data_IF_416080148900
#
_entry.id   IF_416080148900
#
_cell.length_a   1.000
_cell.length_b   1.000
_cell.length_c   1.000
_cell.angle_alpha   90.00
_cell.angle_beta   90.00
_cell.angle_gamma   90.00
#
_symmetry.space_group_name_H-M   'P 1'
#
loop_
_entity.id
_entity.type
_entity.pdbx_description
1 polymer ?
#
# COMPACT_ATOMS: atom_id res chain seq x y z
N UNK A 1 34.59 15.56 0.98
CA UNK A 1 33.85 15.95 0.57
C UNK A 1 32.85 15.11 -0.18
N UNK A 2 31.16 14.69 0.69
CA UNK A 2 29.90 14.12 0.89
C UNK A 2 29.13 14.72 -0.77
N UNK A 3 29.30 14.00 -2.12
CA UNK A 3 28.79 14.52 -3.32
C UNK A 3 27.29 14.75 -2.67
N UNK A 4 26.73 15.70 -2.66
CA UNK A 4 24.85 15.90 -2.55
C UNK A 4 24.39 14.74 -3.42
N UNK A 5 23.65 13.79 -3.09
CA UNK A 5 22.89 13.54 -3.98
C UNK A 5 21.41 14.23 -3.60
N UNK A 6 20.82 14.73 -4.70
CA UNK A 6 19.77 15.53 -5.22
C UNK A 6 18.49 14.64 -4.11
N UNK A 7 17.77 14.74 -3.01
CA UNK A 7 16.80 13.50 -2.56
C UNK A 7 16.06 14.26 -3.23
N UNK A 8 15.61 13.44 -4.51
CA UNK A 8 13.77 13.73 -4.80
C UNK A 8 12.83 13.44 -3.82
N UNK A 9 12.56 14.52 -3.25
CA UNK A 9 11.29 14.55 -2.01
C UNK A 9 9.97 13.28 -2.62
N UNK A 10 9.92 12.06 -2.18
CA UNK A 10 8.19 11.37 -2.92
C UNK A 10 7.22 12.23 -2.66
N UNK A 11 7.66 13.21 -2.05
CA UNK A 11 6.13 14.27 -2.29
C UNK A 11 6.20 14.34 -3.94
N UNK A 12 6.73 14.56 -4.71
CA UNK A 12 6.81 14.66 -6.36
C UNK A 12 6.57 14.12 -6.90
N UNK A 13 6.38 12.54 -6.52
CA UNK A 13 6.38 11.16 -7.55
C UNK A 13 4.35 11.21 -7.64
N UNK A 14 4.04 11.73 -6.68
CA UNK A 14 2.70 11.79 -7.25
C UNK A 14 1.98 12.74 -6.43
N UNK A 15 0.65 13.64 -7.25
CA UNK A 15 0.78 14.70 -7.42
C UNK A 15 -0.90 14.60 -6.14
N UNK A 16 -1.15 15.73 -5.94
CA UNK A 16 -2.73 16.00 -4.70
C UNK A 16 -3.64 15.45 -5.38
N UNK A 17 -3.59 15.39 -6.98
CA UNK A 17 -5.25 14.45 -7.01
C UNK A 17 -4.72 13.53 -7.45
N UNK A 18 -3.63 12.80 -7.69
CA UNK A 18 -3.08 11.05 -8.07
C UNK A 18 -3.40 10.58 -6.61
N UNK A 19 -3.04 11.68 -5.46
CA UNK A 19 -3.25 10.97 -4.17
C UNK A 19 -4.72 10.56 -3.49
N UNK A 20 -5.68 11.59 -4.04
CA UNK A 20 -7.14 11.87 -3.99
C UNK A 20 -7.65 10.76 -4.49
N UNK A 21 -7.39 10.62 -5.93
CA UNK A 21 -7.96 9.19 -6.72
C UNK A 21 -7.49 8.10 -6.25
N UNK A 22 -6.63 7.84 -5.52
CA UNK A 22 -5.54 6.42 -5.05
C UNK A 22 -6.82 5.84 -3.63
N UNK A 23 -6.78 7.25 -2.62
CA UNK A 23 -7.63 7.25 -1.11
C UNK A 23 -9.17 6.68 -2.22
N UNK A 24 -9.51 7.41 -2.71
CA UNK A 24 -11.16 7.32 -3.19
C UNK A 24 -11.47 5.62 -3.93
N UNK A 25 -10.33 5.01 -4.25
CA UNK A 25 -9.90 3.57 -4.94
C UNK A 25 -10.18 2.84 -3.47
N UNK A 26 -9.54 3.29 -2.42
CA UNK A 26 -8.80 2.54 -1.47
C UNK A 26 -10.19 2.53 -0.72
N UNK A 27 -10.87 3.60 -0.43
CA UNK A 27 -12.09 3.38 0.86
C UNK A 27 -13.20 2.80 -0.14
N UNK A 28 -13.25 2.74 -1.50
CA UNK A 28 -13.97 1.97 -2.51
C UNK A 28 -14.28 0.57 -1.81
N UNK A 29 -12.59 -0.08 -1.98
CA UNK A 29 -11.95 -1.56 -1.65
C UNK A 29 -12.30 -1.92 -0.70
N UNK A 30 -12.22 -0.73 0.65
CA UNK A 30 -12.67 -1.26 2.13
C UNK A 30 -14.69 -1.59 2.33
N UNK A 31 -15.17 -0.44 1.41
CA UNK A 31 -16.40 -0.59 1.73
C UNK A 31 -17.04 -1.69 0.90
N UNK A 32 -16.66 -2.26 -0.11
CA UNK A 32 -17.36 -3.95 -0.93
C UNK A 32 -16.77 -4.46 -0.15
N UNK A 33 -15.00 -5.04 0.78
CA UNK A 33 -14.72 -5.89 1.15
C UNK A 33 -14.04 -5.94 2.36
N UNK A 34 -14.27 -5.40 3.32
CA UNK A 34 -13.26 -4.39 4.63
C UNK A 34 -12.13 -4.78 5.04
N UNK A 35 -11.27 -5.21 3.86
CA UNK A 35 -10.10 -4.66 3.52
C UNK A 35 -9.40 -4.02 3.49
N UNK A 36 -8.55 -3.35 4.61
CA UNK A 36 -7.48 -1.95 4.70
C UNK A 36 -6.27 -2.29 4.31
N UNK A 37 -6.01 -1.47 3.15
CA UNK A 37 -4.92 -1.13 2.42
C UNK A 37 -4.55 0.30 2.47
N UNK A 38 -2.85 0.20 3.01
CA UNK A 38 -2.62 1.27 3.19
C UNK A 38 -1.19 1.39 1.92
N UNK A 39 -1.41 2.37 1.47
CA UNK A 39 -0.03 2.60 0.84
C UNK A 39 1.56 3.34 1.08
N UNK A 40 2.42 3.36 1.41
CA UNK A 40 3.50 4.29 2.11
C UNK A 40 4.77 4.43 0.93
N UNK A 41 4.73 5.87 0.67
CA UNK A 41 6.45 6.10 0.05
C UNK A 41 7.04 6.66 0.65
N UNK A 42 8.45 6.40 0.69
CA UNK A 42 9.65 6.78 1.31
C UNK A 42 10.95 7.24 0.53
N UNK A 43 11.46 7.83 1.27
CA UNK A 43 12.37 8.30 0.33
C UNK A 43 13.49 7.15 0.46
N UNK A 44 13.99 7.04 1.90
CA UNK A 44 14.89 6.17 2.27
C UNK A 44 14.17 5.09 3.44
N UNK A 45 14.62 4.03 4.24
CA UNK A 45 14.83 3.07 5.13
C UNK A 45 15.66 2.59 5.38
N UNK A 46 16.51 2.45 6.58
CA UNK A 46 17.42 1.23 6.76
C UNK A 46 17.14 0.31 6.58
N UNK A 47 16.38 -0.35 7.14
CA UNK A 47 15.84 -1.36 6.94
C UNK A 47 14.32 -2.09 6.27
N UNK A 48 14.26 -1.74 5.07
CA UNK A 48 12.53 -1.89 4.19
C UNK A 48 11.95 -2.72 5.21
N UNK A 49 12.08 -3.81 5.21
CA UNK A 49 11.27 -5.06 5.48
C UNK A 49 11.11 -5.33 6.44
N UNK A 50 11.92 -4.60 8.06
CA UNK A 50 11.27 -4.89 9.29
C UNK A 50 10.78 -3.56 9.75
N UNK A 51 11.03 -2.53 9.09
CA UNK A 51 10.42 -1.10 8.95
C UNK A 51 9.11 -1.51 8.65
N UNK A 52 8.27 -2.10 7.63
CA UNK A 52 7.12 -2.33 6.89
C UNK A 52 6.22 -3.55 8.16
N UNK A 53 7.10 -3.74 8.54
CA UNK A 53 6.36 -5.16 9.67
C UNK A 53 6.29 -4.18 10.64
N UNK A 54 7.33 -3.36 11.33
CA UNK A 54 6.74 -2.52 12.67
C UNK A 54 6.01 -1.73 12.11
N UNK A 55 5.80 -0.98 11.30
CA UNK A 55 4.90 -0.01 11.03
C UNK A 55 3.11 -0.80 10.73
N UNK A 56 3.19 -1.76 10.38
CA UNK A 56 2.36 -2.97 9.92
C UNK A 56 1.12 -3.02 11.08
N UNK A 57 2.16 -3.64 12.47
CA UNK A 57 1.81 -3.90 13.29
C UNK A 57 1.37 -2.38 14.10
N UNK A 58 2.26 -1.81 13.96
CA UNK A 58 2.02 -0.06 15.07
C UNK A 58 0.84 0.38 14.66
N UNK A 59 0.46 0.36 13.39
CA UNK A 59 -0.50 1.17 13.16
C UNK A 59 -1.83 0.08 12.99
N UNK A 60 -1.37 -1.23 13.32
CA UNK A 60 -2.62 -2.31 13.63
C UNK A 60 -3.62 -2.10 12.08
N UNK A 61 -2.79 -1.98 10.87
CA UNK A 61 -3.09 -2.23 9.41
C UNK A 61 -3.87 -3.84 9.61
N UNK A 62 -5.63 -3.25 9.41
CA UNK A 62 -6.45 -4.78 8.90
C UNK A 62 -7.35 -4.49 10.88
N UNK A 63 -8.48 -4.92 10.25
CA UNK A 63 -9.22 -5.38 11.43
C UNK A 63 -9.02 -6.23 12.50
N UNK A 64 -8.66 -5.98 13.87
CA UNK A 64 -8.05 -6.92 14.21
C UNK A 64 -8.58 -8.55 14.47
N UNK A 65 -9.88 -8.89 14.19
CA UNK A 65 -10.41 -9.76 14.37
C UNK A 65 -10.41 -10.75 12.74
N UNK A 66 -10.61 -9.67 12.14
CA UNK A 66 -10.25 -10.20 10.57
C UNK A 66 -8.82 -10.04 10.12
N UNK A 67 -7.73 -9.93 11.05
CA UNK A 67 -6.25 -9.41 10.22
C UNK A 67 -6.19 -9.11 8.68
N UNK A 68 -7.03 -8.49 8.12
CA UNK A 68 -7.30 -8.31 6.55
C UNK A 68 -6.69 -7.01 6.24
N UNK A 69 -5.73 -6.76 6.93
CA UNK A 69 -4.30 -5.25 6.34
C UNK A 69 -3.68 -5.85 4.99
N UNK A 70 -2.99 -5.07 4.42
CA UNK A 70 -2.23 -4.82 3.16
C UNK A 70 -1.38 -3.34 3.26
N UNK A 71 0.04 -3.73 3.61
CA UNK A 71 0.59 -2.79 3.86
C UNK A 71 1.86 -2.66 2.49
N UNK A 72 1.59 -1.63 1.39
CA UNK A 72 2.71 -1.48 0.42
C UNK A 72 3.13 -0.44 0.45
N UNK A 73 4.91 -0.75 0.69
CA UNK A 73 5.69 0.30 0.94
C UNK A 73 6.27 0.00 -0.14
N UNK A 74 7.06 1.30 -0.43
CA UNK A 74 7.45 1.80 -1.81
C UNK A 74 8.83 2.81 -1.26
N UNK A 75 10.05 2.22 -1.19
CA UNK A 75 11.48 2.84 -0.45
C UNK A 75 12.61 3.03 -1.86
N UNK A 76 11.87 4.59 -2.17
CA UNK A 76 12.57 5.06 -3.62
C UNK A 76 14.19 5.33 -3.69
N UNK A 77 14.46 5.60 -2.79
CA UNK A 77 16.03 5.08 -2.85
C UNK A 77 17.13 4.18 -2.68
N UNK A 78 16.43 3.07 -2.40
CA UNK A 78 16.64 1.52 -2.72
C UNK A 78 16.05 0.73 -3.64
N UNK A 79 15.32 1.37 -4.09
CA UNK A 79 14.26 0.44 -5.25
C UNK A 79 14.11 -0.73 -5.23
N UNK A 80 13.35 -0.92 -3.17
CA UNK A 80 12.57 -2.04 -2.70
C UNK A 80 11.37 -1.35 -2.66
N UNK A 81 10.49 -2.81 -2.95
CA UNK A 81 8.74 -2.80 -2.64
C UNK A 81 8.56 -3.79 -1.18
N UNK A 82 8.04 -3.12 -0.32
CA UNK A 82 7.57 -4.02 0.57
C UNK A 82 5.83 -4.56 0.71
N UNK A 83 5.65 -5.65 0.69
CA UNK A 83 4.28 -6.09 0.71
C UNK A 83 4.19 -6.75 2.07
N UNK A 84 3.07 -6.53 2.90
CA UNK A 84 3.02 -7.09 4.19
C UNK A 84 1.39 -7.23 4.38
N UNK A 85 1.09 -8.39 4.44
CA UNK A 85 -0.41 -8.70 3.95
C UNK A 85 -0.72 -10.01 5.45
N UNK A 86 -2.41 -9.23 6.14
CA UNK A 86 -2.09 -9.60 7.12
C UNK A 86 -2.80 -11.47 7.11
N UNK A 87 -2.57 -11.86 8.14
CA UNK A 87 -3.43 -13.60 8.44
C UNK A 87 -4.27 -13.73 7.61
N UNK A 88 -5.50 -13.19 7.42
CA UNK A 88 -6.99 -13.39 6.92
C UNK A 88 -6.95 -13.32 5.92
N UNK A 89 -5.59 -12.62 4.78
CA UNK A 89 -5.87 -12.43 3.49
C UNK A 89 -4.75 -13.51 2.78
N UNK A 90 -4.27 -14.32 3.52
CA UNK A 90 -2.98 -15.12 2.76
C UNK A 90 -3.26 -16.13 1.74
N UNK A 91 -4.49 -17.00 2.24
CA UNK A 91 -5.25 -17.59 1.15
C UNK A 91 -5.63 -16.72 0.11
N UNK A 92 -6.15 -15.74 0.35
CA UNK A 92 -7.32 -14.63 -0.42
C UNK A 92 -5.81 -14.07 -1.53
N UNK A 93 -4.74 -13.09 -1.43
CA UNK A 93 -3.28 -13.03 -1.78
C UNK A 93 -2.14 -13.63 -1.46
N UNK A 94 -2.01 -14.44 -1.81
CA UNK A 94 -1.09 -15.59 -1.45
C UNK A 94 0.64 -14.74 -1.89
N UNK A 95 1.47 -15.68 -1.67
CA UNK A 95 2.90 -14.50 -1.88
C UNK A 95 2.93 -15.00 -3.61
N UNK A 96 3.21 -15.93 -4.49
CA UNK A 96 2.70 -15.68 -5.85
C UNK A 96 1.92 -14.99 -6.51
N UNK A 97 0.99 -14.23 -6.06
CA UNK A 97 -0.29 -13.36 -6.04
C UNK A 97 0.27 -11.87 -6.39
N UNK A 98 1.24 -11.75 -4.86
CA UNK A 98 2.27 -10.66 -4.58
C UNK A 98 3.36 -10.28 -5.67
N UNK A 99 4.03 -11.87 -5.77
CA UNK A 99 4.85 -11.13 -6.97
C UNK A 99 4.50 -11.04 -8.32
N UNK A 100 3.52 -11.65 -8.64
CA UNK A 100 2.90 -10.80 -10.18
C UNK A 100 2.83 -9.55 -9.98
N UNK A 101 1.88 -9.28 -9.36
CA UNK A 101 1.30 -8.22 -9.19
C UNK A 101 2.34 -6.75 -9.05
N UNK A 102 3.79 -6.83 -8.35
CA UNK A 102 4.97 -6.28 -8.41
C UNK A 102 5.33 -6.24 -9.25
N UNK A 103 6.09 -7.89 -9.83
CA UNK A 103 6.66 -7.53 -11.09
C UNK A 103 6.10 -7.10 -12.59
N UNK A 104 4.88 -7.75 -12.66
CA UNK A 104 4.28 -7.50 -13.90
C UNK A 104 3.38 -6.05 -13.87
N UNK A 105 2.86 -5.33 -12.94
CA UNK A 105 2.12 -4.35 -12.77
C UNK A 105 2.48 -3.24 -12.23
N UNK A 106 3.27 -3.35 -10.79
CA UNK A 106 3.64 -2.52 -10.71
C UNK A 106 4.92 -1.61 -10.98
N UNK A 107 6.41 -2.54 -11.17
CA UNK A 107 7.26 -2.28 -11.23
C UNK A 107 7.51 -1.90 -12.91
N UNK A 108 6.59 -2.17 -13.96
CA UNK A 108 6.77 -1.82 -15.54
C UNK A 108 6.31 -0.24 -15.22
N UNK A 109 5.38 0.76 -14.35
CA UNK A 109 5.34 1.99 -14.65
C UNK A 109 6.34 2.57 -14.11
N UNK A 110 6.79 2.43 -13.21
CA UNK A 110 7.68 2.82 -11.83
C UNK A 110 9.09 2.87 -12.73
N UNK A 111 9.28 2.07 -13.84
CA UNK A 111 10.20 1.97 -14.74
C UNK A 111 10.75 3.16 -15.51
N UNK A 112 9.32 3.72 -15.97
CA UNK A 112 9.18 5.07 -16.99
C UNK A 112 8.52 6.19 -15.83
N UNK A 113 8.64 5.86 -15.17
CA UNK A 113 8.49 7.34 -13.66
C UNK A 113 7.20 7.15 -13.47
N UNK A 114 5.92 6.59 -13.80
CA UNK A 114 4.59 6.80 -13.87
C UNK A 114 4.18 5.80 -12.37
N UNK A 115 4.60 6.61 -11.16
CA UNK A 115 4.43 5.96 -9.76
C UNK A 115 2.68 5.96 -9.50
N UNK A 116 2.17 6.88 -9.53
CA UNK A 116 0.77 7.27 -9.78
C UNK A 116 0.09 6.29 -10.22
N UNK A 117 0.07 5.66 -11.61
CA UNK A 117 -0.51 4.75 -12.51
C UNK A 117 0.04 3.04 -11.70
N UNK A 118 1.13 2.97 -11.43
CA UNK A 118 1.79 1.80 -10.92
C UNK A 118 1.17 1.15 -9.88
N UNK A 119 0.84 2.65 -8.57
CA UNK A 119 0.04 2.11 -7.38
C UNK A 119 -1.51 1.69 -7.65
N UNK A 120 -1.82 2.66 -8.38
CA UNK A 120 -3.24 2.35 -8.68
C UNK A 120 -3.61 1.14 -9.35
N UNK A 121 -2.85 0.71 -10.14
CA UNK A 121 -2.79 -0.74 -11.04
C UNK A 121 -2.83 -1.66 -10.20
N UNK A 122 -1.91 -1.55 -9.13
CA UNK A 122 -1.70 -2.20 -7.98
C UNK A 122 -2.80 -2.35 -7.13
N UNK A 123 -2.96 -1.38 -6.58
CA UNK A 123 -4.50 -1.46 -5.83
C UNK A 123 -5.49 -2.31 -6.61
N UNK A 124 -5.61 -1.44 -7.69
CA UNK A 124 -6.94 -2.59 -8.62
C UNK A 124 -6.86 -3.90 -8.69
N UNK A 125 -5.57 -4.45 -8.83
CA UNK A 125 -5.46 -5.62 -8.90
C UNK A 125 -5.86 -6.78 -7.14
N UNK A 126 -5.49 -5.86 -6.18
CA UNK A 126 -6.01 -6.28 -4.95
C UNK A 126 -6.95 -6.39 -4.93
N UNK A 127 -7.83 -5.25 -4.94
CA UNK A 127 -9.13 -4.87 -4.83
C UNK A 127 -10.24 -5.73 -5.90
N UNK A 128 -9.66 -6.22 -6.89
CA UNK A 128 -10.09 -7.46 -7.77
C UNK A 128 -10.15 -8.46 -7.60
N UNK A 129 -9.13 -9.22 -6.36
CA UNK A 129 -8.88 -10.27 -5.68
C UNK A 129 -9.85 -10.75 -4.87
N UNK A 130 -9.71 -9.05 -3.98
CA UNK A 130 -10.07 -9.24 -2.87
C UNK A 130 -11.89 -8.96 -3.01
N UNK A 131 -12.31 -8.30 -3.76
CA UNK A 131 -14.26 -8.63 -4.11
C UNK A 131 -14.40 -10.21 -4.56
N UNK A 132 -13.43 -10.61 -5.50
CA UNK A 132 -13.95 -11.91 -6.31
C UNK A 132 -13.83 -13.23 -4.88
N UNK A 133 -12.99 -13.17 -3.89
CA UNK A 133 -12.80 -13.97 -2.53
C UNK A 133 -13.39 -13.67 -1.40
N UNK A 134 -13.25 -12.27 -0.75
CA UNK A 134 -13.94 -11.68 0.14
C UNK A 134 -14.66 -10.82 0.07
N UNK A 135 -15.98 -10.73 -0.45
CA UNK A 135 -16.69 -9.68 -0.49
C UNK A 135 -17.10 -9.51 0.60
N UNK A 136 -17.63 -8.13 1.24
CA UNK A 136 -17.99 -7.55 2.59
C UNK A 136 -19.40 -8.61 2.81
N UNK A 137 -19.26 -8.88 3.95
CA UNK A 137 -21.11 -9.80 4.46
C UNK A 137 -21.36 -8.64 5.40
N UNK A 138 -22.47 -8.81 5.79
CA UNK A 138 -23.36 -7.71 6.62
C UNK A 138 -22.73 -8.03 7.80
N UNK A 139 -22.65 -6.65 8.82
CA UNK A 139 -22.50 -7.09 10.21
C UNK A 139 -21.00 -6.60 10.28
N UNK A 140 -20.46 -6.83 8.64
CA UNK A 140 -18.62 -6.53 9.43
C UNK A 140 -18.84 -4.64 9.62
N UNK A 141 -17.83 -4.63 10.91
CA UNK A 141 -17.78 -3.28 11.12
C UNK A 141 -16.87 -2.57 10.07
N UNK A 142 -16.99 -1.16 9.74
CA UNK A 142 -16.38 -0.04 8.89
C UNK A 142 -14.69 0.01 9.43
N UNK A 143 -14.24 0.16 8.37
CA UNK A 143 -12.49 0.71 8.87
C UNK A 143 -12.57 1.51 10.02
N UNK A 144 -11.46 1.45 10.59
CA UNK A 144 -11.33 1.74 11.98
C UNK A 144 -9.92 2.68 11.41
N UNK A 145 -9.50 2.87 10.83
CA UNK A 145 -8.03 3.34 10.34
C UNK A 145 -7.86 4.32 9.06
N UNK A 146 -7.56 5.47 9.75
CA UNK A 146 -7.91 6.33 8.66
C UNK A 146 -7.15 5.93 7.18
N UNK A 147 -7.66 6.54 6.38
CA UNK A 147 -7.23 6.19 4.54
C UNK A 147 -5.17 6.21 4.59
N UNK A 148 -4.61 6.09 5.42
CA UNK A 148 -3.49 6.33 5.60
C UNK A 148 -2.64 6.06 4.22
N UNK A 149 -3.05 6.91 3.12
CA UNK A 149 -2.02 7.35 2.30
C UNK A 149 -0.46 7.90 3.05
N UNK A 150 0.03 7.27 3.14
CA UNK A 150 1.80 8.00 3.69
C UNK A 150 2.39 8.42 2.73
N UNK A 151 2.20 9.11 1.58
CA UNK A 151 3.29 9.68 0.87
C UNK A 151 4.39 10.23 1.20
N UNK A 152 4.97 10.77 2.64
CA UNK A 152 5.88 10.99 3.33
C UNK A 152 5.62 12.04 4.74
N UNK A 153 5.32 11.69 5.50
CA UNK A 153 4.40 12.35 6.58
C UNK A 153 3.55 13.46 6.54
N UNK A 154 1.89 13.68 6.92
CA UNK A 154 1.73 14.85 8.02
C UNK A 154 1.24 14.03 9.26
N UNK A 155 2.03 13.75 10.73
CA UNK A 155 1.73 12.84 11.38
C UNK A 155 0.39 13.26 12.27
N UNK A 156 -0.57 12.73 12.76
CA UNK A 156 -1.90 13.00 13.48
C UNK A 156 -0.79 13.73 14.73
N UNK A 157 -1.40 15.45 14.62
CA UNK A 157 -1.06 15.97 15.73
C UNK A 157 -1.88 15.29 17.03
#
# INVERSE_FOLDING_TARGET
MRIGRRRHKVTHLISRAEKARLRELIEQIDRETTAEICVMLLDDAEEPSEFARKYFDHLGIGKRELHNGILILVVVAKRQIEVVVGKGLREVAPQAFLEQVINDIMVPDFRVGRFADGLRKTVEAFGRVLRERRPRVDGEPPSHIPDVIDVSREEPR
#
